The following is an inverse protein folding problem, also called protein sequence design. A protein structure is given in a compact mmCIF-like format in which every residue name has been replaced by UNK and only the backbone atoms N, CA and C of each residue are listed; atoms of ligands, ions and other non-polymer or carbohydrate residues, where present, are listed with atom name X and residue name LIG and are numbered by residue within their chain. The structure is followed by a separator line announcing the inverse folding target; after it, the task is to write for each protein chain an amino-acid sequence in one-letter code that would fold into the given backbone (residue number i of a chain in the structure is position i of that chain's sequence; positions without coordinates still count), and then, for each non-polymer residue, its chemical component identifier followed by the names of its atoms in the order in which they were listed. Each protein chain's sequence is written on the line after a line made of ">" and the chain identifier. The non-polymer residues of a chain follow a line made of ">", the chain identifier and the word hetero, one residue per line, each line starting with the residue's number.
data_IF_502178040869
#
_entry.id   IF_502178040869
#
_cell.length_a   1.000
_cell.length_b   1.000
_cell.length_c   1.000
_cell.angle_alpha   90.00
_cell.angle_beta   90.00
_cell.angle_gamma   90.00
#
_symmetry.space_group_name_H-M   'P 1'
#
loop_
_entity.id
_entity.type
_entity.pdbx_description
1 polymer ?
#
# COMPACT_ATOMS: atom_id res chain seq x y z
N UNK A 1 22.89 -1.52 3.06
CA UNK A 1 23.50 -1.46 4.39
C UNK A 1 24.54 -1.81 4.76
N UNK A 2 25.58 -1.30 5.38
CA UNK A 2 26.64 -2.05 6.02
C UNK A 2 27.17 -3.14 7.04
N UNK A 3 27.46 -4.26 7.31
CA UNK A 3 27.76 -4.99 8.23
C UNK A 3 27.56 -4.09 9.47
N UNK A 4 28.07 -3.13 10.06
CA UNK A 4 28.42 -2.52 10.69
C UNK A 4 27.44 -1.65 11.39
N UNK A 5 26.42 -1.62 10.35
CA UNK A 5 24.83 -0.49 10.51
C UNK A 5 24.06 -1.79 11.54
N UNK A 6 24.31 -2.94 11.49
CA UNK A 6 23.35 -3.55 12.59
C UNK A 6 24.58 -4.44 13.94
N UNK A 7 25.79 -4.32 13.49
CA UNK A 7 26.71 -5.25 14.36
C UNK A 7 27.75 -3.54 15.39
N UNK A 8 27.50 -2.51 15.04
CA UNK A 8 27.67 -1.45 15.62
C UNK A 8 29.70 -0.68 15.55
N UNK A 9 29.85 -0.27 16.00
CA UNK A 9 31.75 0.10 16.07
C UNK A 9 32.37 -1.27 17.29
N UNK A 10 33.68 -1.49 16.93
CA UNK A 10 34.35 -2.18 17.59
C UNK A 10 35.34 -0.99 18.48
N UNK A 11 35.19 -1.31 19.22
CA UNK A 11 36.29 -0.12 20.03
C UNK A 11 37.23 -0.81 21.42
N UNK A 12 38.53 -0.57 21.17
CA UNK A 12 39.05 -0.99 21.92
C UNK A 12 39.29 -0.70 23.33
N UNK A 13 39.33 -1.60 24.48
CA UNK A 13 39.10 -1.35 25.70
C UNK A 13 39.79 -2.84 26.38
N UNK A 14 41.03 -2.55 27.32
CA UNK A 14 41.59 -3.44 28.03
C UNK A 14 42.08 -4.61 27.55
N UNK A 15 42.62 -4.19 26.07
CA UNK A 15 43.06 -5.48 25.37
C UNK A 15 42.12 -6.14 24.43
N UNK A 16 41.04 -6.28 24.81
CA UNK A 16 39.72 -6.36 23.73
C UNK A 16 39.28 -5.63 22.88
N UNK A 17 38.07 -5.67 21.56
CA UNK A 17 37.42 -5.18 21.40
C UNK A 17 36.14 -5.58 21.98
N UNK A 18 35.86 -4.11 22.24
CA UNK A 18 34.32 -4.07 22.38
C UNK A 18 33.19 -3.51 21.38
N UNK A 19 31.77 -4.05 20.91
CA UNK A 19 30.81 -3.93 19.59
C UNK A 19 30.42 -2.86 20.67
N UNK A 20 30.17 -1.17 20.60
CA UNK A 20 29.19 -0.27 20.66
C UNK A 20 28.24 -0.60 19.93
N UNK A 21 26.86 -1.11 20.37
CA UNK A 21 25.28 -1.18 19.07
C UNK A 21 25.03 -0.34 18.83
N UNK A 22 24.42 -0.16 17.39
CA UNK A 22 23.38 1.25 16.97
C UNK A 22 22.73 1.67 18.08
N UNK A 23 22.58 3.21 18.29
CA UNK A 23 21.57 3.86 19.18
C UNK A 23 19.98 3.01 19.16
N UNK A 24 19.40 2.74 17.84
CA UNK A 24 18.36 2.45 16.95
C UNK A 24 18.21 0.80 17.81
N UNK A 25 18.78 -0.01 18.37
CA UNK A 25 18.64 -0.78 18.82
C UNK A 25 18.08 -1.13 20.43
N UNK A 26 17.04 -1.32 20.56
CA UNK A 26 16.59 -1.36 21.85
C UNK A 26 17.64 -2.02 22.55
N UNK A 27 17.61 -1.31 24.21
CA UNK A 27 18.07 -1.66 25.59
C UNK A 27 17.67 -2.14 26.15
N UNK A 28 15.81 -1.66 26.50
CA UNK A 28 14.96 -1.93 27.70
C UNK A 28 13.73 -2.22 26.52
N UNK A 29 12.74 -1.96 27.77
CA UNK A 29 11.22 -2.07 27.43
C UNK A 29 10.74 -3.56 26.70
N UNK A 30 9.75 -2.57 25.51
CA UNK A 30 9.07 -4.06 24.96
C UNK A 30 8.18 -3.46 23.86
N UNK A 31 8.81 -4.41 22.64
CA UNK A 31 8.12 -4.00 21.43
C UNK A 31 8.39 -4.77 20.09
N UNK A 32 8.24 -4.27 18.68
CA UNK A 32 8.69 -4.74 17.85
C UNK A 32 9.76 -4.51 17.19
N UNK A 33 10.97 -4.90 16.79
CA UNK A 33 12.12 -4.79 15.94
C UNK A 33 11.94 -5.12 14.26
N UNK A 34 12.00 -4.33 13.70
CA UNK A 34 11.38 -4.34 12.71
C UNK A 34 12.15 -4.25 11.35
N UNK A 35 12.54 -4.91 11.27
CA UNK A 35 13.60 -5.63 9.57
C UNK A 35 13.34 -5.39 8.24
N UNK A 36 13.31 -4.12 8.17
CA UNK A 36 12.16 -3.82 6.76
C UNK A 36 13.54 -3.97 5.51
N UNK A 37 12.67 -4.49 4.37
CA UNK A 37 13.18 -5.08 2.95
C UNK A 37 14.76 -5.85 3.32
N UNK A 38 14.81 -7.02 4.41
CA UNK A 38 15.91 -7.76 4.62
C UNK A 38 16.15 -8.67 3.97
N UNK A 39 15.23 -9.10 2.37
CA UNK A 39 15.72 -9.52 1.01
C UNK A 39 16.74 -8.66 0.50
N UNK A 40 16.44 -7.55 0.40
CA UNK A 40 16.98 -6.78 -0.43
C UNK A 40 18.56 -5.92 0.11
N UNK A 41 19.11 -6.31 1.21
CA UNK A 41 20.47 -6.24 2.05
C UNK A 41 21.76 -7.35 1.25
N UNK A 42 22.69 -6.72 1.68
CA UNK A 42 23.64 -8.02 0.65
C UNK A 42 23.83 -9.07 1.50
N UNK A 43 24.51 -10.34 1.30
CA UNK A 43 24.60 -11.60 2.03
C UNK A 43 25.24 -11.39 3.26
N UNK A 44 26.36 -10.38 3.40
CA UNK A 44 26.69 -10.18 4.37
C UNK A 44 26.26 -9.57 5.53
N UNK A 45 25.16 -8.53 5.13
CA UNK A 45 24.12 -8.05 6.28
C UNK A 45 23.27 -8.98 6.52
N UNK A 46 22.98 -9.77 5.48
CA UNK A 46 21.43 -10.77 6.11
C UNK A 46 22.08 -12.14 6.88
N UNK A 47 23.55 -12.42 6.80
CA UNK A 47 24.34 -13.05 7.65
C UNK A 47 24.18 -12.98 8.96
N UNK A 48 24.90 -11.16 9.29
CA UNK A 48 24.56 -10.90 10.49
C UNK A 48 23.30 -10.63 11.45
N UNK A 49 21.98 -9.97 10.24
CA UNK A 49 20.43 -10.10 10.56
C UNK A 49 19.91 -11.91 11.12
N UNK A 50 20.79 -12.76 10.65
CA UNK A 50 20.39 -14.18 10.66
C UNK A 50 21.05 -14.51 11.99
N UNK A 51 22.08 -13.97 12.79
CA UNK A 51 22.52 -14.08 13.88
C UNK A 51 21.31 -13.28 14.88
N UNK A 52 21.28 -12.24 14.76
CA UNK A 52 20.26 -11.30 15.57
C UNK A 52 19.43 -12.05 15.64
N UNK A 53 18.58 -12.46 14.50
CA UNK A 53 17.10 -13.27 14.79
C UNK A 53 17.31 -14.70 15.17
N UNK A 54 17.93 -15.41 15.03
CA UNK A 54 18.27 -16.79 15.74
C UNK A 54 18.76 -16.25 17.06
N UNK A 55 19.81 -15.98 17.80
CA UNK A 55 20.10 -15.80 18.82
C UNK A 55 19.84 -15.02 19.52
N UNK A 56 19.05 -13.87 19.38
CA UNK A 56 18.51 -12.39 20.00
C UNK A 56 20.47 -11.80 20.20
N UNK A 57 21.37 -11.75 19.76
CA UNK A 57 22.73 -11.01 20.10
C UNK A 57 23.21 -10.78 18.30
N UNK A 58 23.61 -9.88 18.99
CA UNK A 58 24.89 -9.74 17.32
C UNK A 58 26.02 -8.79 18.21
N UNK A 59 27.12 -9.32 17.81
CA UNK A 59 28.70 -8.68 18.91
C UNK A 59 28.18 -8.66 20.37
N UNK A 60 28.43 -7.22 21.13
CA UNK A 60 28.31 -7.65 22.39
C UNK A 60 26.80 -7.34 22.33
N UNK A 61 25.80 -6.94 21.74
CA UNK A 61 24.27 -6.69 22.17
C UNK A 61 23.33 -8.07 22.02
N UNK A 62 22.82 -7.58 23.11
CA UNK A 62 20.99 -8.66 23.27
C UNK A 62 20.07 -8.17 22.88
N UNK A 63 19.42 -8.54 22.33
CA UNK A 63 18.15 -7.86 22.10
C UNK A 63 17.02 -8.43 23.31
N UNK A 64 16.06 -7.46 24.37
CA UNK A 64 15.72 -7.86 25.37
C UNK A 64 14.26 -8.63 25.37
N UNK A 65 14.41 -9.55 25.86
CA UNK A 65 12.99 -10.60 25.82
C UNK A 65 11.89 -9.89 25.86
N UNK A 66 11.77 -8.79 26.14
CA UNK A 66 10.36 -7.81 25.43
C UNK A 66 10.08 -6.97 24.38
N UNK A 67 11.33 -8.04 23.31
CA UNK A 67 11.06 -7.37 21.91
C UNK A 67 11.02 -8.70 21.12
N UNK A 68 9.95 -8.54 19.81
CA UNK A 68 9.85 -9.50 18.86
C UNK A 68 10.32 -8.62 17.92
N UNK A 69 11.12 -9.91 16.82
CA UNK A 69 11.70 -9.54 15.69
C UNK A 69 10.61 -9.95 14.58
N UNK A 70 10.28 -8.85 14.06
CA UNK A 70 9.93 -8.75 12.53
C UNK A 70 10.71 -8.58 11.51
N UNK A 71 10.29 -9.11 10.35
CA UNK A 71 10.81 -8.35 9.04
C UNK A 71 9.70 -8.79 7.99
N UNK A 72 10.15 -7.68 7.01
CA UNK A 72 9.73 -7.69 5.30
C UNK A 72 10.70 -7.75 4.63
N UNK A 73 10.20 -8.07 3.02
CA UNK A 73 11.11 -8.28 2.09
C UNK A 73 10.35 -8.54 0.83
N UNK A 74 10.43 -8.32 -0.12
CA UNK A 74 9.89 -8.31 -1.79
C UNK A 74 9.94 -9.45 -2.47
N UNK A 75 8.75 -10.09 -2.67
CA UNK A 75 8.79 -11.35 -3.63
C UNK A 75 9.86 -11.10 -5.23
N UNK A 76 10.40 -11.77 -5.52
CA UNK A 76 11.44 -12.63 -6.70
C UNK A 76 10.16 -11.89 -7.65
N UNK A 77 8.65 -12.15 -7.79
CA UNK A 77 7.88 -12.37 -8.75
C UNK A 77 7.54 -10.75 -9.14
N UNK A 78 7.67 -9.56 -7.81
CA UNK A 78 7.49 -8.53 -7.70
C UNK A 78 8.76 -7.55 -8.68
N UNK A 79 9.32 -8.28 -9.59
CA UNK A 79 11.07 -7.64 -10.00
C UNK A 79 11.70 -6.82 -9.21
N UNK A 80 11.64 -6.88 -7.97
CA UNK A 80 12.18 -6.24 -7.00
C UNK A 80 14.01 -6.88 -6.95
N UNK A 81 15.00 -5.82 -6.81
CA UNK A 81 16.33 -6.55 -6.89
C UNK A 81 16.97 -6.81 -5.76
N UNK A 82 16.15 -8.64 -4.94
CA UNK A 82 16.56 -8.69 -4.25
C UNK A 82 17.32 -9.98 -4.32
N UNK A 83 17.75 -10.57 -3.03
CA UNK A 83 19.12 -11.39 -3.05
C UNK A 83 18.43 -12.99 -2.72
N UNK A 84 18.71 -13.79 -2.82
CA UNK A 84 17.68 -15.35 -2.73
C UNK A 84 18.53 -14.83 -0.68
N UNK A 85 17.38 -15.31 0.01
CA UNK A 85 17.46 -15.65 1.51
C UNK A 85 18.27 -16.80 1.57
N UNK A 86 19.09 -16.67 2.52
CA UNK A 86 20.02 -18.08 2.63
C UNK A 86 18.65 -18.91 3.90
N UNK A 87 18.78 -20.52 2.91
CA UNK A 87 18.06 -21.43 3.60
C UNK A 87 17.72 -21.34 5.23
N UNK A 88 18.45 -21.40 5.93
CA UNK A 88 18.92 -21.51 7.18
C UNK A 88 18.08 -20.29 7.73
N UNK A 89 18.51 -18.74 6.94
CA UNK A 89 17.24 -17.87 7.70
C UNK A 89 16.27 -17.89 7.41
N UNK A 90 16.04 -18.34 6.11
CA UNK A 90 14.16 -18.65 5.63
C UNK A 90 13.45 -19.42 6.67
N UNK A 91 14.53 -20.52 7.03
CA UNK A 91 13.42 -21.78 8.10
C UNK A 91 13.27 -20.57 9.50
N UNK A 92 13.65 -19.86 10.04
CA UNK A 92 13.62 -19.07 11.04
C UNK A 92 11.98 -18.67 11.02
N UNK A 93 11.71 -18.04 10.41
CA UNK A 93 10.55 -17.56 10.19
C UNK A 93 9.81 -18.06 9.88
N UNK A 94 8.08 -17.28 10.49
CA UNK A 94 6.90 -17.81 9.40
C UNK A 94 6.60 -16.94 8.72
N UNK A 95 6.48 -17.51 7.50
CA UNK A 95 5.95 -16.85 6.49
C UNK A 95 4.77 -16.18 5.86
N UNK A 96 4.21 -14.86 5.91
CA UNK A 96 3.65 -14.25 5.76
C UNK A 96 3.23 -13.01 4.59
N UNK A 97 2.02 -13.78 3.42
CA UNK A 97 2.16 -13.22 2.24
C UNK A 97 1.60 -12.24 2.61
N UNK A 98 1.05 -10.73 2.19
CA UNK A 98 0.35 -10.02 1.90
C UNK A 98 0.47 -9.45 0.66
N UNK A 99 -1.02 -9.88 0.16
CA UNK A 99 -1.87 -9.61 -1.01
C UNK A 99 -2.38 -8.32 -0.78
N UNK A 100 -2.60 -7.51 -1.89
CA UNK A 100 -3.29 -6.43 -2.74
C UNK A 100 -4.81 -6.80 -2.84
N UNK A 101 -5.67 -6.25 -1.75
CA UNK A 101 -6.62 -6.41 -1.92
C UNK A 101 -7.30 -4.96 -2.34
N UNK A 102 -8.61 -5.25 -3.10
CA UNK A 102 -9.66 -4.25 -3.79
C UNK A 102 -10.28 -3.51 -2.16
N UNK A 103 -10.86 -4.60 -1.60
CA UNK A 103 -11.94 -3.96 -0.45
C UNK A 103 -10.72 -3.39 0.72
N UNK A 104 -9.64 -4.24 0.81
CA UNK A 104 -8.62 -3.43 1.91
C UNK A 104 -8.55 -1.87 1.27
N UNK A 105 -8.48 -1.94 0.07
CA UNK A 105 -7.98 -0.60 -0.13
C UNK A 105 -8.91 0.69 -0.54
N UNK A 106 -10.22 0.11 -0.85
CA UNK A 106 -11.76 0.86 -0.72
C UNK A 106 -11.88 1.32 0.96
N UNK A 107 -11.79 0.62 2.08
CA UNK A 107 -11.94 0.67 3.37
C UNK A 107 -10.28 1.83 3.99
N UNK A 108 -9.20 1.16 3.47
CA UNK A 108 -8.36 2.71 3.70
C UNK A 108 -8.43 3.98 2.62
N UNK A 109 -9.13 3.62 1.46
CA UNK A 109 -9.79 4.92 0.69
C UNK A 109 -10.36 6.03 1.04
N UNK A 110 -12.04 5.69 1.70
CA UNK A 110 -13.14 5.44 2.83
C UNK A 110 -12.57 6.83 3.75
N UNK A 111 -11.72 6.30 4.63
CA UNK A 111 -10.97 6.43 5.99
C UNK A 111 -10.28 7.66 5.74
N UNK A 112 -9.33 7.80 4.43
CA UNK A 112 -9.10 8.74 4.51
C UNK A 112 -9.39 9.95 3.29
N UNK A 113 -10.51 9.54 2.96
CA UNK A 113 -11.23 10.49 2.35
C UNK A 113 -10.78 10.58 0.50
N UNK A 114 -10.35 9.80 0.10
CA UNK A 114 -9.55 9.69 -1.30
C UNK A 114 -10.88 10.07 -2.21
N UNK A 115 -10.36 10.57 -3.40
CA UNK A 115 -11.28 11.05 -4.38
C UNK A 115 -12.10 9.90 -4.62
N UNK A 116 -13.59 9.89 -4.60
CA UNK A 116 -14.69 9.29 -5.35
C UNK A 116 -14.54 8.72 -6.80
N UNK A 117 -13.49 9.21 -7.81
CA UNK A 117 -13.76 9.04 -9.55
C UNK A 117 -12.32 8.10 -8.88
N UNK A 118 -11.49 7.85 -8.16
CA UNK A 118 -10.67 6.84 -7.71
C UNK A 118 -11.18 5.77 -7.38
N UNK A 119 -11.87 5.85 -6.45
CA UNK A 119 -12.71 4.76 -5.81
C UNK A 119 -13.38 4.20 -6.71
N UNK A 120 -14.52 4.92 -7.71
CA UNK A 120 -15.12 4.20 -8.72
C UNK A 120 -14.31 3.65 -9.45
N UNK A 121 -13.60 4.45 -10.10
CA UNK A 121 -12.42 3.65 -11.33
C UNK A 121 -11.81 1.99 -10.96
N UNK A 122 -11.42 2.05 -9.92
CA UNK A 122 -11.05 1.02 -9.29
C UNK A 122 -12.16 -0.29 -9.19
N UNK A 123 -13.03 0.20 -8.81
CA UNK A 123 -14.30 -0.80 -8.99
C UNK A 123 -14.35 -1.62 -10.11
N UNK A 124 -14.49 -0.28 -11.08
CA UNK A 124 -14.76 -0.44 -12.69
C UNK A 124 -13.26 -1.41 -13.42
N UNK A 125 -12.51 -1.40 -13.00
CA UNK A 125 -10.84 -1.17 -13.50
C UNK A 125 -10.34 -2.02 -12.32
N UNK A 126 -10.39 -3.73 -11.54
CA UNK A 126 -9.49 -3.72 -10.20
C UNK A 126 -8.08 -4.11 -10.82
N UNK A 127 -8.05 -4.47 -11.74
CA UNK A 127 -6.40 -4.46 -12.46
C UNK A 127 -5.53 -3.51 -12.08
N UNK A 128 -6.25 -2.15 -12.31
CA UNK A 128 -5.39 -0.80 -12.24
C UNK A 128 -5.39 -0.83 -10.05
N UNK A 129 -5.50 -1.47 -9.76
CA UNK A 129 -5.05 -1.47 -8.11
C UNK A 129 -3.54 -1.10 -8.25
N UNK A 130 -3.20 -2.53 -8.72
CA UNK A 130 -1.99 -2.70 -8.75
C UNK A 130 -1.89 -3.62 -9.98
N UNK A 131 -0.45 -3.05 -10.61
CA UNK A 131 -0.27 -3.30 -12.04
C UNK A 131 0.98 -3.30 -12.26
N UNK A 132 2.32 -3.40 -12.45
CA UNK A 132 3.82 -3.52 -12.59
C UNK A 132 3.83 -3.37 -13.66
N UNK A 133 4.43 -1.77 -14.04
CA UNK A 133 5.39 -1.46 -15.13
C UNK A 133 6.71 -1.61 -15.20
N UNK A 134 7.38 -3.09 -15.79
CA UNK A 134 8.98 -2.55 -15.75
C UNK A 134 9.62 -1.52 -16.39
N UNK A 135 8.89 -1.27 -17.53
CA UNK A 135 9.42 -0.28 -18.53
C UNK A 135 8.87 0.99 -18.00
N UNK A 136 8.55 1.52 -16.90
CA UNK A 136 8.20 3.09 -16.48
C UNK A 136 8.59 2.94 -15.14
N UNK A 137 9.05 3.73 -14.95
CA UNK A 137 9.63 4.53 -13.22
C UNK A 137 8.35 4.80 -12.48
N UNK A 138 6.73 4.77 -12.90
CA UNK A 138 5.44 4.55 -12.41
C UNK A 138 4.83 4.15 -12.81
N UNK A 139 3.93 3.19 -12.12
CA UNK A 139 2.91 2.08 -12.21
C UNK A 139 1.92 2.47 -10.90
N UNK A 140 0.55 1.74 -11.56
CA UNK A 140 -0.65 2.03 -10.28
C UNK A 140 0.06 0.90 -9.42
N UNK A 141 -0.21 1.52 -7.93
CA UNK A 141 -0.21 0.48 -6.85
C UNK A 141 -1.14 1.11 -5.78
N UNK A 142 -1.48 0.92 -4.60
CA UNK A 142 -2.14 1.00 -3.23
C UNK A 142 -1.45 3.07 -3.35
N UNK A 143 -0.13 2.34 -3.04
CA UNK A 143 0.75 3.92 -2.39
C UNK A 143 -0.06 4.71 -3.72
N UNK A 144 0.79 4.49 -4.70
CA UNK A 144 0.99 5.90 -6.15
C UNK A 144 -0.52 5.89 -6.14
N UNK A 145 -2.05 5.64 -6.33
CA UNK A 145 -2.82 6.08 -5.93
C UNK A 145 -3.58 6.65 -5.00
N UNK A 146 -2.99 6.85 -3.51
CA UNK A 146 -2.91 7.87 -2.51
C UNK A 146 -2.01 8.81 -3.23
N UNK A 147 -1.32 8.76 -3.67
CA UNK A 147 0.07 10.17 -3.99
C UNK A 147 -0.79 11.05 -5.26
N UNK A 148 -1.49 9.98 -6.35
CA UNK A 148 -2.45 10.51 -7.28
C UNK A 148 -3.52 11.03 -6.88
N UNK A 149 -4.35 10.62 -5.43
CA UNK A 149 -4.96 11.58 -5.18
C UNK A 149 -4.55 13.22 -4.24
N UNK A 150 -3.51 12.85 -3.92
CA UNK A 150 -3.07 14.32 -3.57
C UNK A 150 -2.63 15.12 -4.46
N UNK A 151 -1.97 14.78 -5.56
CA UNK A 151 -2.02 15.23 -6.97
C UNK A 151 -3.07 15.87 -7.65
N UNK A 152 -4.19 15.06 -7.84
CA UNK A 152 -5.86 15.25 -8.17
C UNK A 152 -6.49 16.31 -7.10
N UNK A 153 -6.31 16.51 -5.60
CA UNK A 153 -6.89 17.49 -4.98
C UNK A 153 -6.04 19.09 -5.25
N UNK A 154 -4.42 18.71 -5.58
CA UNK A 154 -3.52 19.69 -5.87
C UNK A 154 -4.36 20.19 -7.54
N UNK A 155 -5.00 20.15 -7.87
CA UNK A 155 -5.31 20.15 -9.40
C UNK A 155 -3.68 20.02 -10.82
N UNK A 156 -2.71 19.10 -9.71
CA UNK A 156 -1.86 18.23 -10.77
C UNK A 156 -2.54 17.05 -11.76
N UNK A 157 -1.11 16.94 -12.75
CA UNK A 157 -0.94 15.67 -13.50
C UNK A 157 -0.42 14.43 -12.61
N UNK A 158 -1.10 13.50 -12.80
CA UNK A 158 -1.30 11.81 -11.85
C UNK A 158 -0.10 11.09 -12.71
N UNK A 159 -0.18 11.80 -14.12
CA UNK A 159 0.90 10.51 -14.68
C UNK A 159 2.11 10.30 -13.96
N UNK A 160 2.80 11.21 -13.54
CA UNK A 160 4.14 10.58 -12.96
C UNK A 160 3.65 10.08 -11.59
N UNK A 161 2.29 9.84 -10.98
CA UNK A 161 2.27 8.88 -9.89
C UNK A 161 1.87 6.91 -10.33
N UNK A 162 0.94 6.87 -11.09
CA UNK A 162 0.28 5.75 -11.71
C UNK A 162 0.90 5.42 -13.18
N UNK A 163 2.12 6.26 -14.12
CA UNK A 163 1.87 5.90 -15.32
C UNK A 163 1.14 6.42 -16.03
N UNK A 164 1.47 7.14 -17.34
CA UNK A 164 0.49 7.39 -18.53
C UNK A 164 -0.43 6.82 -19.37
N UNK A 165 -0.30 5.14 -18.79
CA UNK A 165 -1.31 4.40 -19.80
C UNK A 165 -2.14 4.78 -18.75
N UNK A 166 -2.10 4.24 -17.61
CA UNK A 166 -3.56 4.29 -16.40
C UNK A 166 -3.51 5.85 -16.07
N UNK A 167 -3.24 6.89 -16.61
CA UNK A 167 -3.89 7.65 -16.17
C UNK A 167 -4.55 8.39 -16.94
N UNK A 168 -3.99 7.67 -18.52
CA UNK A 168 -4.98 8.08 -19.42
C UNK A 168 -6.16 7.74 -19.75
N UNK A 169 -6.90 6.14 -18.87
CA UNK A 169 -7.72 5.06 -18.40
C UNK A 169 -8.30 6.11 -18.00
N UNK A 170 -7.64 5.99 -16.51
CA UNK A 170 -8.40 7.11 -15.75
C UNK A 170 -8.95 8.74 -16.21
N UNK A 171 -8.77 8.72 -16.83
CA UNK A 171 -8.75 10.31 -17.46
C UNK A 171 -10.07 10.07 -18.04
N UNK A 172 -10.07 9.19 -19.34
CA UNK A 172 -11.18 8.84 -19.87
C UNK A 172 -12.27 8.23 -19.25
N UNK A 173 -12.33 7.51 -17.61
CA UNK A 173 -13.12 7.16 -17.35
C UNK A 173 -13.86 8.37 -16.58
N UNK A 174 -12.63 9.62 -16.04
CA UNK A 174 -13.17 10.49 -15.52
C UNK A 174 -14.15 11.56 -16.46
N UNK A 175 -13.75 11.81 -17.73
CA UNK A 175 -14.82 12.58 -18.49
C UNK A 175 -16.21 11.70 -18.76
N UNK A 176 -16.52 10.42 -18.38
CA UNK A 176 -17.87 9.77 -18.46
C UNK A 176 -18.56 10.23 -17.10
N UNK A 177 -17.43 10.39 -16.07
CA UNK A 177 -18.10 10.65 -14.49
C UNK A 177 -18.70 12.05 -14.36
N UNK A 178 -18.09 12.82 -15.07
CA UNK A 178 -18.12 14.03 -15.18
C UNK A 178 -19.43 14.77 -16.06
N UNK A 179 -19.82 13.41 -16.76
CA UNK A 179 -21.41 13.87 -17.58
C UNK A 179 -22.45 12.97 -16.80
N UNK A 180 -22.17 12.19 -15.32
CA UNK A 180 -23.08 11.42 -14.64
C UNK A 180 -24.43 12.66 -14.25
N UNK A 181 -25.60 11.89 -14.36
CA UNK A 181 -26.98 12.87 -13.63
C UNK A 181 -26.38 13.37 -12.33
N UNK A 182 -27.11 14.55 -11.78
CA UNK A 182 -27.05 15.66 -10.81
C UNK A 182 -27.26 14.56 -9.28
N UNK A 183 -26.18 13.33 -8.83
CA UNK A 183 -26.61 12.69 -7.67
C UNK A 183 -26.89 13.65 -6.65
N UNK A 184 -26.60 14.77 -6.07
CA UNK A 184 -27.26 15.12 -4.81
C UNK A 184 -28.87 15.37 -4.87
N UNK A 185 -29.06 15.16 -6.28
CA UNK A 185 -30.82 15.82 -6.62
C UNK A 185 -31.07 13.99 -6.46
N UNK A 186 -30.75 12.95 -6.94
CA UNK A 186 -31.04 11.73 -7.28
C UNK A 186 -31.49 11.22 -5.49
N UNK A 187 -30.16 11.80 -4.82
CA UNK A 187 -30.19 11.32 -2.86
C UNK A 187 -30.91 11.96 -2.69
N UNK A 188 -31.33 12.62 -2.79
CA UNK A 188 -32.15 14.01 -2.23
C UNK A 188 -33.99 13.30 -2.65
N UNK A 189 -34.35 12.15 -3.72
CA UNK A 189 -35.24 11.82 -4.22
C UNK A 189 -35.77 12.98 -5.24
N UNK A 190 -35.35 14.23 -5.49
CA UNK A 190 -35.90 15.22 -6.32
C UNK A 190 -36.15 15.14 -7.61
N UNK A 191 -34.96 14.17 -8.32
CA UNK A 191 -34.99 14.11 -9.86
C UNK A 191 -34.84 12.23 -10.17
N UNK A 192 -35.76 12.06 -11.07
CA UNK A 192 -35.55 10.54 -11.54
C UNK A 192 -34.71 10.85 -13.00
N UNK A 193 -33.83 11.68 -13.28
CA UNK A 193 -32.99 11.45 -14.78
C UNK A 193 -32.71 10.28 -15.27
N UNK A 194 -32.92 10.11 -16.63
CA UNK A 194 -32.92 8.67 -17.59
C UNK A 194 -31.44 7.59 -16.41
N UNK A 195 -31.92 6.63 -16.63
CA UNK A 195 -30.43 5.84 -16.33
C UNK A 195 -29.46 5.55 -17.65
N UNK A 196 -28.15 5.94 -17.08
CA UNK A 196 -27.39 5.80 -17.93
C UNK A 196 -27.72 4.39 -18.95
N UNK A 197 -27.26 4.47 -20.39
CA UNK A 197 -27.21 3.21 -21.21
C UNK A 197 -25.88 2.39 -21.22
N UNK A 198 -24.85 3.49 -21.33
CA UNK A 198 -23.57 2.91 -21.25
C UNK A 198 -23.02 2.30 -20.14
N UNK A 199 -22.43 0.91 -19.85
CA UNK A 199 -21.94 0.25 -18.73
C UNK A 199 -20.92 1.03 -18.02
N UNK A 200 -19.79 1.70 -18.84
CA UNK A 200 -19.44 2.78 -17.72
C UNK A 200 -19.69 3.46 -17.00
N UNK A 201 -20.79 4.72 -17.51
CA UNK A 201 -21.89 5.40 -17.24
C UNK A 201 -22.56 5.08 -16.24
N UNK A 202 -22.88 3.78 -16.36
CA UNK A 202 -24.20 3.35 -15.02
C UNK A 202 -23.16 2.47 -14.25
N UNK A 203 -21.98 2.29 -14.19
CA UNK A 203 -20.57 1.45 -12.79
C UNK A 203 -20.66 2.84 -12.11
N UNK A 204 -20.04 3.75 -13.01
CA UNK A 204 -19.41 4.81 -12.63
C UNK A 204 -20.85 5.73 -11.54
N UNK A 205 -21.90 5.64 -11.93
CA UNK A 205 -23.01 6.31 -10.53
C UNK A 205 -23.51 5.33 -9.94
N UNK A 206 -23.22 4.32 -10.39
CA UNK A 206 -23.89 2.82 -8.70
C UNK A 206 -23.21 3.59 -8.23
N UNK A 207 -21.62 3.68 -8.40
CA UNK A 207 -20.52 3.68 -6.96
C UNK A 207 -20.52 5.49 -6.68
N UNK A 208 -21.00 6.17 -7.17
CA UNK A 208 -21.10 7.85 -6.93
C UNK A 208 -22.22 7.30 -5.51
N UNK A 209 -23.35 6.75 -6.26
CA UNK A 209 -24.32 6.63 -5.43
C UNK A 209 -24.19 6.24 -4.03
N UNK A 210 -23.90 5.03 -4.09
CA UNK A 210 -23.14 4.36 -3.22
C UNK A 210 -22.74 4.84 -1.83
N UNK A 211 -20.98 5.94 -2.53
CA UNK A 211 -20.12 6.63 -1.83
C UNK A 211 -21.03 7.83 -1.10
N UNK A 212 -21.99 8.33 -2.20
CA UNK A 212 -21.75 9.81 -1.59
C UNK A 212 -23.70 9.38 -0.51
N UNK A 213 -24.25 8.74 -0.49
CA UNK A 213 -25.29 8.46 0.23
C UNK A 213 -25.26 8.33 2.14
N UNK A 214 -25.52 9.05 2.77
CA UNK A 214 -25.22 9.55 4.00
C UNK A 214 -26.38 8.95 5.05
N UNK A 215 -27.50 8.88 4.91
CA UNK A 215 -28.53 7.98 5.56
C UNK A 215 -29.52 6.76 4.75
N UNK A 216 -30.07 6.55 5.60
CA UNK A 216 -31.04 5.27 4.53
C UNK A 216 -31.92 5.35 3.66
N UNK A 217 -32.13 7.07 4.02
CA UNK A 217 -33.35 7.55 3.13
C UNK A 217 -32.49 8.13 1.55
N UNK A 218 -31.15 8.24 1.33
CA UNK A 218 -30.73 8.07 0.80
C UNK A 218 -30.47 7.24 -0.07
N UNK A 219 -30.12 6.37 0.75
CA UNK A 219 -29.37 4.29 0.00
C UNK A 219 -30.93 4.49 -0.83
N UNK A 220 -32.27 4.28 0.05
CA UNK A 220 -33.89 3.92 -0.65
C UNK A 220 -33.43 4.53 -1.98
N UNK A 221 -33.69 5.76 -1.87
CA UNK A 221 -34.18 6.93 -3.01
C UNK A 221 -33.16 6.24 -4.43
N UNK A 222 -31.53 6.16 -3.69
CA UNK A 222 -30.69 5.55 -5.40
C UNK A 222 -31.43 4.16 -5.49
N UNK A 223 -31.62 3.13 -5.07
CA UNK A 223 -32.24 2.08 -5.02
C UNK A 223 -33.58 1.84 -5.82
N UNK A 224 -34.19 3.22 -5.39
CA UNK A 224 -35.43 3.28 -6.13
C UNK A 224 -35.73 4.03 -7.74
N UNK A 225 -34.44 4.48 -7.76
CA UNK A 225 -33.74 5.12 -9.20
C UNK A 225 -33.38 4.08 -10.17
N UNK A 226 -32.38 3.25 -9.46
CA UNK A 226 -31.63 2.06 -10.10
C UNK A 226 -32.89 1.09 -10.62
N UNK A 227 -33.86 0.72 -9.94
CA UNK A 227 -35.00 -0.14 -10.34
C UNK A 227 -35.67 0.47 -11.21
N UNK A 228 -36.10 1.48 -11.27
CA UNK A 228 -37.10 2.64 -12.61
C UNK A 228 -36.66 1.96 -13.71
N UNK A 229 -36.52 1.02 -14.21
CA UNK A 229 -36.68 0.10 -15.38
C UNK A 229 -38.20 0.14 -16.02
#
# INVERSE_FOLDING_TARGET
>A
LAPTDLRGIPVPKDDKAYWYPPEFLPTSGKGILFLDEINMAPPAVQGIAQQLILDRKVGSYSVPDGWFIWSAGNRKEDFAAVFDMPAPLANRFIHLEVNTGLEEFKDYALKNKIDDRIISFLNFRPNYLHKINKNSPSWPSPRSWDIADSLLKADLDIDPAIGEACASEFRSFCKVYLNLPDIPSILAGKKKPVFPKDLSARYALTCALALRAKDVKEVENAFLYSDAK
#
